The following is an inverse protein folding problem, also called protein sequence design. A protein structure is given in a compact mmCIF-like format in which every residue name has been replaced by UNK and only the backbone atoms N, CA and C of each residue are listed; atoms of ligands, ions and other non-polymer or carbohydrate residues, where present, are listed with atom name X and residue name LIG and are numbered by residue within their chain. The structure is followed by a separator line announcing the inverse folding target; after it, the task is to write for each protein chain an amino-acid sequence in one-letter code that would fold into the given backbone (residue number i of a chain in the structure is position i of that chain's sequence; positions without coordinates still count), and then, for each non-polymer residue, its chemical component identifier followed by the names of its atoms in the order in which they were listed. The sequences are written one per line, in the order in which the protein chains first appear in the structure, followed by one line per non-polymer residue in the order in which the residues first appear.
data_IF_741279237525
#
_entry.id   IF_741279237525
#
_cell.length_a   1.000
_cell.length_b   1.000
_cell.length_c   1.000
_cell.angle_alpha   90.00
_cell.angle_beta   90.00
_cell.angle_gamma   90.00
#
_symmetry.space_group_name_H-M   'P 1'
#
loop_
_entity.id
_entity.type
_entity.pdbx_description
1 polymer ?
#
# COMPACT_ATOMS: atom_id res chain seq x y z
N UNK A 1 -1.68 -5.36 -30.47
CA UNK A 1 -1.84 -6.33 -31.31
C UNK A 1 -3.98 -6.58 -31.95
N UNK A 2 -4.26 -7.26 -32.44
CA UNK A 2 -5.76 -7.69 -32.87
C UNK A 2 -5.72 -8.83 -33.38
N UNK A 3 -6.58 -9.73 -33.32
CA UNK A 3 -6.93 -11.06 -33.42
C UNK A 3 -7.08 -11.07 -34.76
N UNK A 4 -7.36 -12.23 -35.46
CA UNK A 4 -7.75 -11.99 -36.96
C UNK A 4 -9.13 -11.53 -37.30
N UNK A 5 -9.87 -11.21 -37.18
CA UNK A 5 -11.41 -11.04 -37.26
C UNK A 5 -11.04 -9.05 -36.25
N UNK A 6 -10.03 -8.64 -36.74
CA UNK A 6 -9.69 -7.17 -36.03
C UNK A 6 -10.23 -6.22 -34.85
N UNK A 7 -10.41 -6.98 -33.89
CA UNK A 7 -10.73 -6.67 -32.64
C UNK A 7 -9.44 -6.73 -31.70
N UNK A 8 -9.65 -5.67 -31.09
CA UNK A 8 -8.21 -5.36 -29.87
C UNK A 8 -7.84 -6.30 -28.83
N UNK A 9 -7.26 -7.06 -28.78
CA UNK A 9 -7.01 -7.88 -27.48
C UNK A 9 -6.57 -7.14 -26.48
N UNK A 10 -7.89 -6.35 -25.88
CA UNK A 10 -8.11 -5.76 -24.49
C UNK A 10 -8.13 -6.94 -23.93
N UNK A 11 -7.28 -7.13 -22.54
CA UNK A 11 -7.60 -8.09 -21.34
C UNK A 11 -8.37 -7.89 -21.14
N UNK A 12 -9.36 -8.32 -21.30
CA UNK A 12 -11.10 -8.33 -19.90
C UNK A 12 -10.46 -8.68 -18.61
N UNK A 13 -10.14 -7.51 -18.36
CA UNK A 13 -10.29 -7.34 -16.25
C UNK A 13 -12.17 -7.49 -16.35
N UNK A 14 -12.22 -8.67 -15.74
CA UNK A 14 -14.08 -9.07 -15.00
C UNK A 14 -14.02 -8.22 -14.05
N UNK A 15 -15.23 -7.30 -13.92
CA UNK A 15 -15.43 -6.24 -12.82
C UNK A 15 -15.93 -6.96 -11.99
N UNK A 16 -16.35 -7.88 -11.76
CA UNK A 16 -16.63 -9.15 -10.48
C UNK A 16 -15.73 -9.10 -9.95
N UNK A 17 -15.21 -8.65 -9.11
CA UNK A 17 -14.64 -8.67 -7.76
C UNK A 17 -15.15 -7.26 -7.08
N UNK A 18 -15.85 -7.36 -5.81
CA UNK A 18 -15.72 -6.26 -5.39
C UNK A 18 -14.72 -5.29 -4.59
N UNK A 19 -14.48 -4.09 -5.68
CA UNK A 19 -13.03 -3.54 -5.63
C UNK A 19 -13.07 -2.74 -4.02
N UNK A 20 -13.06 -3.63 -3.15
CA UNK A 20 -12.52 -2.66 -2.07
C UNK A 20 -11.80 -1.48 -2.49
N UNK A 21 -12.38 -0.20 -1.98
CA UNK A 21 -11.43 1.12 -2.90
C UNK A 21 -10.84 1.42 -2.45
N UNK A 22 -9.50 0.38 -3.15
CA UNK A 22 -8.56 0.86 -2.24
C UNK A 22 -7.96 2.39 -2.44
N UNK A 23 -7.60 3.63 -1.00
CA UNK A 23 -7.35 4.55 -1.58
C UNK A 23 -5.73 4.89 -0.90
N UNK A 24 -5.49 5.40 -2.90
CA UNK A 24 -3.75 6.02 -2.31
C UNK A 24 -3.69 7.26 -1.98
N UNK A 25 -2.65 7.96 -0.94
CA UNK A 25 -2.70 8.52 -0.18
C UNK A 25 -1.28 9.06 -0.70
N UNK A 26 -0.84 10.32 -0.53
CA UNK A 26 0.47 10.92 -0.85
C UNK A 26 0.52 11.67 0.31
N UNK A 27 1.94 11.76 1.40
CA UNK A 27 1.87 12.77 1.94
C UNK A 27 3.58 12.25 2.56
N UNK A 28 3.29 12.82 3.93
CA UNK A 28 5.08 13.01 4.91
C UNK A 28 4.87 12.02 6.10
N UNK A 29 5.76 11.52 6.22
CA UNK A 29 5.89 10.92 7.58
C UNK A 29 6.14 11.48 8.80
N UNK A 30 5.44 11.78 9.88
CA UNK A 30 5.64 12.90 11.03
C UNK A 30 6.67 12.04 12.21
N UNK A 31 6.08 10.80 12.50
CA UNK A 31 6.54 9.79 13.51
C UNK A 31 6.60 8.10 13.00
N UNK A 32 7.20 7.51 13.83
CA UNK A 32 7.04 6.17 13.29
C UNK A 32 7.46 5.06 14.57
N UNK A 33 6.31 4.19 14.64
CA UNK A 33 6.68 2.97 15.83
C UNK A 33 7.12 1.80 15.35
N UNK A 34 6.87 0.80 15.81
CA UNK A 34 7.14 -0.80 15.58
C UNK A 34 6.57 -1.50 14.09
N UNK A 35 5.33 -1.09 14.72
CA UNK A 35 4.54 -1.77 13.55
C UNK A 35 3.66 -0.55 12.22
N UNK A 36 3.97 0.58 13.09
CA UNK A 36 3.17 1.86 11.81
C UNK A 36 3.91 3.04 12.01
N UNK A 37 3.08 4.26 11.18
CA UNK A 37 3.22 5.26 11.17
C UNK A 37 2.27 6.56 11.57
N UNK A 38 2.49 7.90 12.21
CA UNK A 38 2.00 9.21 11.70
C UNK A 38 2.15 9.83 10.24
N UNK A 39 1.18 9.67 9.51
CA UNK A 39 1.49 10.54 8.33
C UNK A 39 0.42 11.37 8.25
N UNK A 40 0.74 12.46 7.15
CA UNK A 40 0.41 13.97 6.67
C UNK A 40 0.47 14.04 5.31
N UNK A 41 -0.86 13.91 4.87
CA UNK A 41 -1.22 14.28 3.56
C UNK A 41 -1.32 15.79 3.19
N UNK A 42 -0.98 16.52 3.88
CA UNK A 42 -1.21 18.02 3.70
C UNK A 42 -2.75 18.62 4.64
N UNK A 43 -3.85 18.10 4.35
CA UNK A 43 -5.29 18.26 4.31
C UNK A 43 -5.39 17.21 5.78
N UNK A 44 -5.50 16.54 6.02
CA UNK A 44 -5.24 15.60 7.52
C UNK A 44 -4.05 15.08 7.93
N UNK A 45 -4.16 14.36 9.26
CA UNK A 45 -3.12 14.01 9.57
C UNK A 45 -3.76 12.38 10.45
N UNK A 46 -3.26 11.08 9.88
CA UNK A 46 -3.60 10.00 10.61
C UNK A 46 -2.44 9.13 10.85
N UNK A 47 -2.96 7.89 11.45
CA UNK A 47 -2.22 6.79 11.53
C UNK A 47 -2.17 5.73 10.67
N UNK A 48 -1.35 5.03 9.96
CA UNK A 48 -1.41 3.92 9.02
C UNK A 48 -0.47 2.56 9.94
N UNK A 49 -1.04 2.07 10.36
CA UNK A 49 -1.11 0.50 10.13
C UNK A 49 -0.41 -0.49 9.10
N UNK A 50 0.92 -0.29 9.62
CA UNK A 50 2.06 -1.39 8.54
C UNK A 50 2.18 -2.78 8.89
N UNK A 51 1.57 -3.50 9.37
CA UNK A 51 2.37 -4.73 10.19
C UNK A 51 1.81 -5.51 8.99
N UNK A 52 1.17 -5.42 7.58
CA UNK A 52 0.71 -6.58 6.76
C UNK A 52 1.89 -6.34 5.82
N UNK A 53 2.66 -5.13 6.11
CA UNK A 53 3.68 -4.89 4.78
C UNK A 53 4.98 -4.99 5.50
N UNK A 54 4.95 -4.68 6.78
CA UNK A 54 6.43 -4.43 7.40
C UNK A 54 6.76 -4.92 8.37
N UNK A 55 5.72 -5.62 9.26
CA UNK A 55 5.48 -6.12 10.79
C UNK A 55 6.28 -5.43 11.41
N UNK A 56 6.77 -5.93 12.74
CA UNK A 56 7.20 -5.04 13.80
C UNK A 56 8.87 -4.19 13.49
N UNK A 57 8.36 -4.33 12.30
CA UNK A 57 9.92 -3.30 11.80
C UNK A 57 10.02 -2.03 11.22
N UNK A 58 9.26 -2.16 10.88
CA UNK A 58 8.63 -0.18 10.14
C UNK A 58 9.63 0.65 10.31
N UNK A 59 9.96 0.85 11.43
CA UNK A 59 11.15 1.96 11.68
C UNK A 59 12.84 1.50 10.86
N UNK A 60 12.69 0.51 10.58
CA UNK A 60 13.77 -0.19 9.42
C UNK A 60 13.64 0.56 7.98
N UNK A 61 12.70 0.48 7.99
CA UNK A 61 12.56 1.16 6.39
C UNK A 61 11.50 2.11 6.12
N UNK A 62 10.98 2.89 7.22
CA UNK A 62 10.41 4.51 7.12
C UNK A 62 11.09 5.23 8.24
N UNK A 63 10.91 6.13 7.75
CA UNK A 63 11.67 7.27 8.62
C UNK A 63 10.92 8.92 8.75
N UNK A 64 10.81 9.13 9.21
CA UNK A 64 10.43 10.63 10.16
C UNK A 64 10.57 11.18 8.72
N UNK A 65 10.24 12.41 8.00
CA UNK A 65 10.38 13.27 6.65
C UNK A 65 10.37 12.58 5.68
N UNK A 66 9.58 10.73 5.50
CA UNK A 66 9.91 10.51 4.06
C UNK A 66 8.45 10.98 3.65
N UNK A 67 8.39 11.36 2.45
CA UNK A 67 7.59 11.15 1.38
C UNK A 67 7.09 9.98 0.58
N UNK A 68 6.13 9.23 0.67
CA UNK A 68 5.49 8.12 0.55
C UNK A 68 4.23 7.99 -0.13
N UNK A 69 3.78 7.13 -0.43
CA UNK A 69 1.92 6.97 -1.24
C UNK A 69 2.46 5.65 -0.29
N UNK A 70 0.80 5.64 0.45
CA UNK A 70 0.28 4.15 0.94
C UNK A 70 -0.90 4.05 0.40
N UNK A 71 -1.29 2.95 -0.15
CA UNK A 71 -2.40 2.36 -0.97
C UNK A 71 -2.81 1.86 0.32
N UNK A 72 -4.50 1.70 0.78
CA UNK A 72 -5.35 0.98 1.65
C UNK A 72 -6.63 1.50 1.96
N UNK A 73 -7.33 0.94 3.52
CA UNK A 73 -8.63 1.51 3.86
C UNK A 73 -8.10 2.08 5.27
N UNK A 74 -9.28 2.80 5.83
CA UNK A 74 -9.45 3.21 6.91
C UNK A 74 -10.50 2.02 7.63
N UNK A 75 -10.50 1.15 8.44
CA UNK A 75 -10.65 0.23 9.59
C UNK A 75 -10.53 0.91 10.63
N UNK A 76 -11.27 0.42 11.97
CA UNK A 76 -10.93 0.95 13.11
C UNK A 76 -10.49 2.41 13.50
N UNK A 77 -10.79 2.77 13.38
CA UNK A 77 -9.89 4.47 13.52
C UNK A 77 -8.08 4.36 12.77
N UNK A 78 -7.95 3.91 12.20
CA UNK A 78 -6.19 3.71 11.53
C UNK A 78 -6.41 3.59 10.26
N UNK A 79 -5.54 3.36 9.27
CA UNK A 79 -5.22 3.05 7.93
C UNK A 79 -4.45 1.97 7.44
N UNK A 80 -5.26 0.84 7.14
CA UNK A 80 -4.45 -0.44 7.19
C UNK A 80 -3.86 -0.26 5.49
N UNK A 81 -2.34 -0.13 5.40
CA UNK A 81 -1.67 -0.46 4.32
C UNK A 81 -1.61 -1.51 3.70
N UNK A 82 -2.09 -1.41 2.36
CA UNK A 82 -1.83 -2.52 1.19
C UNK A 82 -0.57 -2.74 0.62
N UNK A 83 -0.13 -1.09 0.67
CA UNK A 83 1.18 -0.83 -0.35
C UNK A 83 1.65 0.14 0.29
N UNK A 84 2.96 0.35 -0.05
CA UNK A 84 4.29 1.71 0.36
C UNK A 84 4.88 1.48 -0.46
N UNK A 85 4.73 2.82 -0.84
CA UNK A 85 5.81 2.83 -1.81
C UNK A 85 6.59 4.56 -1.54
N UNK A 86 7.98 4.64 -2.29
CA UNK A 86 8.32 6.10 -2.12
C UNK A 86 8.22 6.46 -3.07
N UNK A 87 8.98 8.23 -3.31
CA UNK A 87 8.91 8.85 -4.70
C UNK A 87 9.12 8.58 -6.00
N UNK A 88 9.82 7.23 -6.22
CA UNK A 88 10.21 6.71 -7.46
C UNK A 88 9.46 5.49 -7.60
N UNK A 89 8.37 5.62 -6.88
CA UNK A 89 7.61 4.05 -7.07
C UNK A 89 8.47 3.11 -6.58
N UNK A 90 9.33 2.77 -5.63
CA UNK A 90 9.94 1.42 -5.22
C UNK A 90 8.72 1.32 -4.10
N UNK A 91 8.73 -0.13 -3.83
CA UNK A 91 8.15 -1.18 -2.73
C UNK A 91 9.22 -0.25 -1.32
N UNK A 92 8.84 -0.01 -0.50
CA UNK A 92 9.40 0.56 0.98
C UNK A 92 9.62 -0.61 1.62
N UNK A 93 8.78 -1.75 2.41
CA UNK A 93 8.28 -2.42 2.65
C UNK A 93 8.11 -3.61 1.54
N UNK A 94 8.49 -5.30 1.59
CA UNK A 94 7.99 -5.98 0.86
C UNK A 94 7.19 -7.06 1.77
N UNK A 95 5.55 -7.40 1.40
CA UNK A 95 4.91 -8.28 2.38
C UNK A 95 5.56 -9.19 2.81
N UNK A 96 5.73 -9.67 3.99
CA UNK A 96 6.06 -11.03 4.67
C UNK A 96 5.50 -12.34 4.39
N UNK A 97 5.56 -12.49 2.87
CA UNK A 97 5.21 -13.58 2.14
C UNK A 97 5.85 -14.63 2.99
N UNK A 98 5.05 -14.88 3.95
CA UNK A 98 5.43 -15.80 4.98
C UNK A 98 5.34 -17.16 3.87
N UNK A 99 6.24 -18.30 3.72
CA UNK A 99 6.49 -19.34 2.59
C UNK A 99 5.12 -20.02 2.39
N UNK A 100 4.63 -20.47 1.36
CA UNK A 100 3.16 -21.22 1.46
C UNK A 100 3.51 -22.34 2.31
N UNK A 101 2.98 -22.24 3.19
CA UNK A 101 2.77 -23.87 4.24
C UNK A 101 2.39 -24.98 3.33
N UNK A 102 3.26 -25.63 2.45
CA UNK A 102 3.25 -26.85 1.98
C UNK A 102 2.90 -27.90 3.03
N UNK A 103 1.47 -28.09 2.84
CA UNK A 103 0.95 -29.49 4.30
C UNK A 103 1.16 -30.69 2.57
#
# INVERSE_FOLDING_TARGET
MTDSDGNPLSASINPDVAQASDTALAGTVEQVWEDGFRFNTGDRTFTVDSWEMCGDSTASHVNEGDRLTVTGEFDEGEFDAFSITDSSDNAVCEQVTSLQESY
#
